data_IF_750785460347
#
_entry.id   IF_750785460347
#
_cell.length_a   1.000
_cell.length_b   1.000
_cell.length_c   1.000
_cell.angle_alpha   90.00
_cell.angle_beta   90.00
_cell.angle_gamma   90.00
#
_symmetry.space_group_name_H-M   'P 1'
#
loop_
_entity.id
_entity.type
_entity.pdbx_description
1 polymer ?
#
# COMPACT_ATOMS: atom_id res chain seq x y z
N UNK A 1 15.72 -43.83 -17.34
CA UNK A 1 16.82 -43.15 -16.57
C UNK A 1 16.12 -42.10 -15.43
N UNK A 2 16.12 -41.86 -14.55
CA UNK A 2 15.13 -40.68 -13.81
C UNK A 2 16.33 -40.22 -13.21
N UNK A 3 16.53 -38.89 -13.70
CA UNK A 3 17.77 -37.67 -13.55
C UNK A 3 17.37 -37.46 -12.31
N UNK A 4 17.73 -37.70 -11.08
CA UNK A 4 17.58 -37.24 -9.85
C UNK A 4 18.34 -35.60 -9.77
N UNK A 5 17.01 -34.92 -9.96
CA UNK A 5 17.55 -33.58 -10.21
C UNK A 5 17.73 -33.13 -8.83
N UNK A 6 19.61 -33.38 -8.69
CA UNK A 6 20.05 -33.05 -7.05
C UNK A 6 19.94 -31.22 -7.11
N UNK A 7 19.35 -30.69 -6.75
CA UNK A 7 19.20 -29.42 -6.23
C UNK A 7 20.48 -29.02 -5.98
N UNK A 8 21.25 -27.62 -6.90
CA UNK A 8 22.33 -27.22 -6.32
C UNK A 8 22.28 -26.68 -5.21
N UNK A 9 22.86 -27.03 -4.26
CA UNK A 9 23.58 -26.57 -2.50
C UNK A 9 23.11 -24.90 -2.94
N UNK A 10 24.17 -24.62 -3.55
CA UNK A 10 24.58 -22.88 -3.37
C UNK A 10 24.02 -22.41 -4.86
N UNK A 11 23.06 -21.64 -4.33
CA UNK A 11 21.88 -20.79 -5.63
C UNK A 11 22.67 -19.42 -6.13
N UNK A 12 22.83 -18.73 -7.34
CA UNK A 12 23.68 -17.75 -7.65
C UNK A 12 22.76 -16.73 -7.08
N UNK A 13 22.88 -14.99 -7.38
CA UNK A 13 22.41 -14.30 -6.88
C UNK A 13 21.30 -13.85 -7.85
N UNK A 14 21.66 -14.56 -9.21
CA UNK A 14 20.51 -14.13 -10.34
C UNK A 14 19.37 -14.91 -9.90
N UNK A 15 19.35 -16.33 -9.91
CA UNK A 15 18.46 -17.25 -9.73
C UNK A 15 17.99 -17.47 -7.80
N UNK A 16 18.42 -16.68 -6.62
CA UNK A 16 17.85 -16.84 -5.73
C UNK A 16 16.61 -15.62 -5.86
N UNK A 17 16.16 -14.67 -6.14
CA UNK A 17 14.78 -13.92 -5.82
C UNK A 17 13.89 -15.09 -6.78
N UNK A 18 14.57 -15.66 -7.56
CA UNK A 18 13.43 -16.62 -8.12
C UNK A 18 13.28 -17.82 -7.54
N UNK A 19 13.74 -18.02 -6.72
CA UNK A 19 13.81 -19.23 -5.66
C UNK A 19 13.27 -19.09 -4.58
N UNK A 20 12.94 -17.46 -4.06
CA UNK A 20 12.36 -16.90 -3.06
C UNK A 20 10.86 -16.46 -3.60
N UNK A 21 10.43 -16.43 -4.75
CA UNK A 21 9.44 -16.11 -5.39
C UNK A 21 9.24 -14.30 -5.51
N UNK A 22 10.73 -13.88 -4.86
CA UNK A 22 10.44 -12.33 -4.70
C UNK A 22 11.03 -11.27 -5.96
N UNK A 23 11.04 -10.06 -5.90
CA UNK A 23 11.43 -8.47 -6.76
C UNK A 23 12.52 -9.25 -6.45
N UNK A 24 13.82 -8.61 -7.22
CA UNK A 24 15.24 -8.31 -7.08
C UNK A 24 15.41 -6.86 -6.27
N UNK A 25 14.80 -5.96 -6.53
CA UNK A 25 15.02 -5.13 -5.19
C UNK A 25 14.62 -5.18 -4.03
N UNK A 26 13.41 -6.07 -3.76
CA UNK A 26 13.15 -6.81 -2.43
C UNK A 26 13.82 -7.43 -1.86
N UNK A 27 14.61 -8.36 -2.62
CA UNK A 27 15.66 -9.46 -2.44
C UNK A 27 17.22 -8.65 -1.75
N UNK A 28 17.67 -7.78 -2.43
CA UNK A 28 18.54 -7.24 -2.23
C UNK A 28 18.17 -6.33 -1.13
N UNK A 29 17.53 -5.58 -0.09
CA UNK A 29 17.39 -4.79 0.35
C UNK A 29 16.68 -5.95 1.98
N UNK A 30 15.95 -6.65 1.32
CA UNK A 30 15.70 -7.39 3.05
C UNK A 30 16.19 -9.10 3.15
N UNK A 31 16.82 -9.30 1.90
CA UNK A 31 17.47 -11.20 1.85
C UNK A 31 19.11 -10.77 2.29
N UNK A 32 19.40 -10.29 0.94
CA UNK A 32 20.97 -9.62 0.95
C UNK A 32 21.79 -9.58 2.45
N UNK A 33 21.05 -8.71 3.20
CA UNK A 33 22.15 -8.40 4.55
C UNK A 33 21.90 -8.83 5.47
N UNK A 34 20.96 -10.47 5.43
CA UNK A 34 20.98 -10.72 6.34
C UNK A 34 21.85 -12.63 5.91
N UNK A 35 21.89 -12.71 4.63
CA UNK A 35 22.89 -13.82 4.08
C UNK A 35 24.28 -13.47 4.42
N UNK A 36 24.86 -14.62 4.52
CA UNK A 36 26.66 -14.84 4.04
C UNK A 36 26.55 -14.92 2.17
N UNK A 37 27.27 -14.22 2.10
CA UNK A 37 27.95 -13.75 0.62
C UNK A 37 28.88 -14.77 -0.26
N UNK A 38 28.94 -15.66 -0.85
CA UNK A 38 29.29 -16.41 -1.36
C UNK A 38 30.39 -16.49 -2.62
N UNK A 39 31.65 -15.46 -2.55
CA UNK A 39 32.07 -15.47 -3.64
C UNK A 39 32.32 -16.54 -4.48
N UNK A 40 31.69 -16.99 -5.88
CA UNK A 40 32.02 -17.92 -6.77
C UNK A 40 32.92 -17.43 -8.14
N UNK A 41 34.21 -17.39 -8.08
CA UNK A 41 35.10 -16.45 -9.36
C UNK A 41 34.91 -15.51 -8.91
N UNK A 42 35.39 -14.42 -10.38
CA UNK A 42 35.44 -13.31 -10.58
C UNK A 42 34.47 -11.87 -9.70
N UNK A 43 33.32 -12.41 -10.48
CA UNK A 43 32.22 -11.24 -10.34
C UNK A 43 30.47 -12.20 -9.85
N UNK A 44 30.99 -13.70 -9.81
CA UNK A 44 29.86 -14.40 -8.89
C UNK A 44 29.20 -14.31 -7.90
N UNK A 45 28.70 -13.83 -7.40
CA UNK A 45 27.94 -14.27 -5.72
C UNK A 45 27.16 -15.39 -5.62
N UNK A 46 27.35 -16.24 -4.75
CA UNK A 46 25.86 -17.23 -4.42
C UNK A 46 25.64 -17.64 -2.98
N UNK A 47 24.29 -17.86 -2.70
CA UNK A 47 24.40 -18.12 -1.16
C UNK A 47 23.84 -19.83 -1.44
N UNK A 48 23.95 -20.07 0.15
CA UNK A 48 23.90 -21.55 0.48
C UNK A 48 21.96 -21.68 0.70
N UNK A 49 21.26 -22.63 -0.16
CA UNK A 49 19.94 -22.97 -0.34
C UNK A 49 19.33 -23.30 1.14
N UNK A 50 20.27 -23.63 2.80
CA UNK A 50 19.80 -23.71 3.73
C UNK A 50 19.57 -22.54 4.03
N UNK A 51 20.67 -21.56 3.99
CA UNK A 51 20.76 -20.36 4.59
C UNK A 51 19.15 -19.47 4.27
N UNK A 52 19.14 -19.50 2.35
CA UNK A 52 17.88 -18.81 2.10
C UNK A 52 16.37 -19.54 3.08
N UNK A 53 15.99 -20.90 3.02
CA UNK A 53 15.29 -21.34 3.64
C UNK A 53 14.80 -21.18 4.81
N UNK A 54 16.47 -20.87 6.01
CA UNK A 54 15.90 -20.30 7.23
C UNK A 54 15.91 -18.77 7.44
N UNK A 55 16.01 -18.20 6.46
CA UNK A 55 16.07 -16.99 6.36
C UNK A 55 13.97 -16.95 6.07
N UNK A 56 13.97 -17.28 5.04
CA UNK A 56 12.04 -18.07 4.51
C UNK A 56 11.68 -18.20 6.31
N UNK A 57 11.93 -19.15 6.80
CA UNK A 57 11.24 -19.93 7.93
C UNK A 57 11.34 -18.29 9.39
N UNK A 58 12.32 -17.57 9.34
CA UNK A 58 12.61 -16.56 10.39
C UNK A 58 11.37 -15.51 10.07
N UNK A 59 11.55 -15.16 8.17
CA UNK A 59 9.99 -14.45 7.82
C UNK A 59 9.21 -14.35 8.11
N UNK A 60 8.51 -15.96 7.75
CA UNK A 60 7.33 -17.06 8.10
C UNK A 60 7.04 -16.42 9.55
N UNK A 61 7.98 -16.43 11.09
CA UNK A 61 7.54 -16.01 11.68
C UNK A 61 7.33 -14.67 12.07
N UNK A 62 8.43 -13.79 11.83
CA UNK A 62 8.49 -12.36 11.83
C UNK A 62 6.75 -11.55 10.89
N UNK A 63 6.77 -12.43 9.84
CA UNK A 63 5.42 -11.40 8.76
C UNK A 63 4.39 -12.39 8.73
N UNK A 64 4.63 -13.59 9.59
CA UNK A 64 2.94 -14.16 9.43
C UNK A 64 1.91 -14.34 10.37
N UNK A 65 1.47 -12.92 9.72
CA UNK A 65 0.02 -12.80 10.69
C UNK A 65 -0.98 -14.11 9.95
N UNK A 66 -1.33 -14.61 10.86
CA UNK A 66 -2.32 -15.97 11.14
C UNK A 66 -3.08 -15.31 9.97
N UNK A 67 -3.22 -16.36 8.98
CA UNK A 67 -4.46 -15.85 7.79
C UNK A 67 -5.70 -16.26 8.64
N UNK A 68 -6.43 -15.73 9.58
CA UNK A 68 -7.77 -15.28 10.14
C UNK A 68 -7.74 -16.52 11.08
N UNK A 69 -7.28 -17.14 11.86
CA UNK A 69 -8.13 -17.85 12.95
C UNK A 69 -8.70 -16.56 14.17
N UNK A 70 -8.41 -15.29 14.14
CA UNK A 70 -9.18 -14.44 14.52
C UNK A 70 -9.57 -13.17 13.90
N UNK A 71 -9.57 -13.50 12.45
CA UNK A 71 -10.58 -12.63 11.68
C UNK A 71 -11.55 -13.43 11.80
N UNK A 72 -12.59 -12.33 12.58
CA UNK A 72 -13.80 -12.44 13.02
C UNK A 72 -15.05 -12.71 12.05
N UNK A 73 -15.33 -13.48 12.32
CA UNK A 73 -16.33 -14.23 11.37
C UNK A 73 -17.38 -13.48 11.21
N UNK A 74 -17.31 -11.30 11.24
CA UNK A 74 -17.80 -10.69 10.50
C UNK A 74 -17.57 -10.12 9.11
N UNK A 75 -18.60 -10.81 8.11
CA UNK A 75 -19.18 -10.90 7.18
C UNK A 75 -18.56 -9.55 6.85
N UNK A 76 -17.76 -9.31 5.58
CA UNK A 76 -17.62 -7.90 5.28
C UNK A 76 -18.32 -7.24 4.49
N UNK A 77 -19.68 -7.82 4.29
CA UNK A 77 -20.79 -7.18 3.61
C UNK A 77 -22.30 -7.03 4.28
N UNK A 78 -21.92 -5.84 4.86
CA UNK A 78 -23.37 -4.93 5.29
C UNK A 78 -22.86 -3.45 5.49
N UNK A 79 -22.49 -3.20 3.75
CA UNK A 79 -22.41 -1.38 3.52
C UNK A 79 -23.71 -0.58 3.97
N UNK A 80 -24.02 -0.94 5.55
CA UNK A 80 -24.28 0.33 6.10
C UNK A 80 -23.56 1.42 5.88
N UNK A 81 -24.30 1.98 4.55
CA UNK A 81 -23.69 3.69 4.39
C UNK A 81 -23.99 4.43 5.88
N UNK A 82 -22.83 4.53 6.32
CA UNK A 82 -22.97 6.03 7.25
C UNK A 82 -23.04 6.98 6.59
N UNK A 83 -24.35 7.33 6.71
CA UNK A 83 -24.30 8.77 5.87
C UNK A 83 -23.35 10.06 6.49
N UNK A 84 -22.40 10.40 6.17
CA UNK A 84 -21.84 11.39 6.35
C UNK A 84 -22.58 12.46 7.41
N UNK A 85 -22.92 12.68 8.45
CA UNK A 85 -23.51 13.89 9.10
C UNK A 85 -22.65 14.80 8.86
N UNK A 86 -22.57 15.97 7.89
CA UNK A 86 -21.02 16.86 7.29
C UNK A 86 -22.04 17.77 8.64
N UNK A 87 -21.32 17.65 9.57
CA UNK A 87 -21.10 18.68 10.45
C UNK A 87 -20.15 19.39 9.68
N UNK A 88 -19.98 20.81 9.43
CA UNK A 88 -19.37 21.50 8.61
C UNK A 88 -18.61 22.57 9.72
N UNK A 89 -17.04 21.27 9.90
CA UNK A 89 -16.25 21.71 11.00
C UNK A 89 -15.07 23.05 10.63
N UNK A 90 -16.13 24.20 10.69
CA UNK A 90 -15.42 25.24 10.08
C UNK A 90 -13.92 25.67 10.58
N UNK A 91 -12.82 25.49 9.77
CA UNK A 91 -11.56 25.12 10.48
C UNK A 91 -11.62 26.94 10.20
N UNK A 92 -10.80 27.27 11.66
CA UNK A 92 -10.25 28.70 11.76
C UNK A 92 -9.35 29.19 11.28
N UNK A 93 -9.05 30.00 10.26
CA UNK A 93 -7.82 29.58 9.68
C UNK A 93 -7.17 31.36 10.73
N UNK A 94 -6.05 31.22 11.22
CA UNK A 94 -5.14 32.19 12.16
C UNK A 94 -4.91 33.16 11.43
N UNK A 95 -5.21 33.26 9.85
CA UNK A 95 -3.68 34.59 9.06
C UNK A 95 -4.91 35.41 9.27
N UNK A 96 -4.45 36.43 9.29
CA UNK A 96 -5.06 38.08 9.69
C UNK A 96 -5.15 38.33 8.46
N UNK A 97 -6.48 38.38 7.53
CA UNK A 97 -6.89 39.01 6.15
C UNK A 97 -7.02 40.45 6.32
N UNK A 98 -6.55 40.94 4.95
CA UNK A 98 -6.57 42.55 4.70
C UNK A 98 -7.58 42.96 4.69
N UNK A 99 -7.86 44.17 4.61
CA UNK A 99 -9.60 45.01 4.58
C UNK A 99 -9.46 44.45 2.72
N UNK A 100 -9.14 44.56 1.73
CA UNK A 100 -8.71 43.90 0.37
C UNK A 100 -9.09 43.32 0.51
N UNK A 101 -9.01 41.80 1.37
CA UNK A 101 -9.74 40.38 0.81
C UNK A 101 -11.13 40.12 1.19
N UNK A 102 -11.74 41.18 2.45
CA UNK A 102 -13.02 41.34 2.27
C UNK A 102 -14.20 42.18 1.24
N UNK A 103 -13.77 43.09 0.98
CA UNK A 103 -14.04 44.04 -0.25
C UNK A 103 -14.37 43.15 -1.28
N UNK A 104 -12.83 41.80 -1.89
CA UNK A 104 -13.26 41.32 -3.03
C UNK A 104 -14.21 40.30 -2.65
N UNK A 105 -14.75 39.99 -1.37
CA UNK A 105 -15.02 38.97 -1.13
C UNK A 105 -16.66 39.16 -0.75
N UNK A 106 -16.84 40.12 -0.32
CA UNK A 106 -18.16 41.11 -0.70
C UNK A 106 -18.58 41.28 -2.17
N UNK A 107 -18.28 41.77 -3.47
CA UNK A 107 -18.46 41.82 -4.35
C UNK A 107 -18.95 40.59 -4.96
N UNK A 108 -17.87 39.74 -4.54
CA UNK A 108 -18.26 37.67 -5.06
C UNK A 108 -19.57 37.23 -4.24
N UNK A 109 -20.14 37.45 -3.60
CA UNK A 109 -21.23 37.04 -2.18
C UNK A 109 -22.80 37.82 -2.78
N UNK A 110 -22.00 39.17 -3.38
CA UNK A 110 -23.41 39.37 -4.06
C UNK A 110 -24.12 39.91 -5.74
N UNK A 111 -22.85 39.24 -6.56
CA UNK A 111 -22.45 39.34 -7.85
C UNK A 111 -23.84 38.26 -8.40
N UNK A 112 -24.17 36.79 -7.21
CA UNK A 112 -24.45 36.23 -7.33
C UNK A 112 -26.02 35.99 -7.31
N UNK A 113 -26.46 36.48 -8.57
CA UNK A 113 -28.10 36.33 -9.38
C UNK A 113 -28.36 35.25 -8.54
N UNK A 114 -29.92 35.31 -7.95
CA UNK A 114 -30.18 34.19 -7.39
C UNK A 114 -31.22 33.51 -8.71
N UNK A 115 -31.01 32.39 -9.13
CA UNK A 115 -31.81 31.34 -10.15
C UNK A 115 -33.36 31.27 -9.50
N UNK A 116 -33.97 31.86 -9.95
CA UNK A 116 -35.49 31.73 -10.41
C UNK A 116 -36.05 30.16 -10.51
N UNK A 117 -36.25 29.43 -9.49
CA UNK A 117 -37.16 28.15 -10.00
C UNK A 117 -38.42 28.12 -10.60
N UNK A 118 -38.67 28.18 -11.83
CA UNK A 118 -39.86 28.09 -12.19
C UNK A 118 -40.31 26.42 -12.41
N UNK A 119 -40.58 25.92 -10.98
CA UNK A 119 -41.71 24.52 -12.04
C UNK A 119 -42.25 24.73 -12.43
N UNK A 120 -42.47 24.16 -14.03
CA UNK A 120 -42.90 23.75 -14.54
C UNK A 120 -44.38 22.77 -14.23
N UNK A 121 -45.76 23.45 -13.74
CA UNK A 121 -46.69 22.65 -13.52
C UNK A 121 -48.09 22.86 -13.98
N UNK A 122 -48.23 22.08 -15.50
CA UNK A 122 -49.93 21.48 -15.69
C UNK A 122 -50.03 20.59 -16.32
N UNK A 123 -50.03 19.54 -15.88
CA UNK A 123 -51.07 18.67 -16.57
C UNK A 123 -51.73 18.97 -17.58
N UNK A 124 -52.37 18.47 -18.94
CA UNK A 124 -53.60 17.84 -19.29
C UNK A 124 -53.84 17.81 -20.58
#
# INVERSE_FOLDING_TARGET
MSISNVLPRLIRLRDAPSYLGMDRHRFNEAVRPNLIEIPIGTQGVAFDRLDLDAWVDDYKQCSGRPAAINRSMDRWDENERQGFKSVGSSGSLTRRSSDADFAKALVLATSKRPKNILQGVLKK
#
